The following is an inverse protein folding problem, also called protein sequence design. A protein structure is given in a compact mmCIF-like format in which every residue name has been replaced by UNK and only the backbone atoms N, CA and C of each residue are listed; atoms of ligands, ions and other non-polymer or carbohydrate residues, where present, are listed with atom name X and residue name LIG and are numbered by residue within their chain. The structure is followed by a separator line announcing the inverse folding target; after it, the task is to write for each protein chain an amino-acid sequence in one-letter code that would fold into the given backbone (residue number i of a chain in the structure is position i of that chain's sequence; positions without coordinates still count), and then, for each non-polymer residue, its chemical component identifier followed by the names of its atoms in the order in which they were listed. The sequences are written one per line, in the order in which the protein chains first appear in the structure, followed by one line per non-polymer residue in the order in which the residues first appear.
data_IF_023258035103
#
_entry.id   IF_023258035103
#
_cell.length_a   1.000
_cell.length_b   1.000
_cell.length_c   1.000
_cell.angle_alpha   90.00
_cell.angle_beta   90.00
_cell.angle_gamma   90.00
#
_symmetry.space_group_name_H-M   'P 1'
#
loop_
_entity.id
_entity.type
_entity.pdbx_description
1 polymer ?
#
# COMPACT_ATOMS: atom_id res chain seq x y z
N UNK A 1 21.81 -11.49 11.09
CA UNK A 1 20.91 -11.53 11.97
C UNK A 1 19.86 -10.33 11.40
N UNK A 2 18.33 -10.99 10.50
CA UNK A 2 17.70 -10.28 9.99
C UNK A 2 17.10 -9.52 11.45
N UNK A 3 16.58 -8.30 11.03
CA UNK A 3 15.68 -7.81 12.38
C UNK A 3 14.63 -8.39 12.18
N UNK A 4 13.83 -8.81 13.54
CA UNK A 4 12.37 -8.79 12.84
C UNK A 4 11.44 -7.83 12.84
N UNK A 5 10.38 -7.79 12.26
CA UNK A 5 9.50 -6.68 12.31
C UNK A 5 9.09 -5.99 13.08
N UNK A 6 9.61 -5.03 13.21
CA UNK A 6 8.42 -3.62 14.35
C UNK A 6 7.48 -3.24 13.97
N UNK A 7 6.33 -3.54 14.43
CA UNK A 7 5.52 -2.82 14.33
C UNK A 7 4.48 -3.04 13.20
N UNK A 8 4.48 -4.61 12.90
CA UNK A 8 3.29 -4.57 11.65
C UNK A 8 2.16 -4.45 11.74
N UNK A 9 2.44 -3.43 10.66
CA UNK A 9 0.71 -3.17 10.51
C UNK A 9 -0.07 -3.76 9.62
N UNK A 10 0.08 -4.04 8.56
CA UNK A 10 -0.58 -5.52 7.50
C UNK A 10 -0.01 -6.04 7.46
N UNK A 11 -0.47 -7.24 6.76
CA UNK A 11 -0.30 -7.99 5.95
C UNK A 11 -0.51 -8.37 4.69
N UNK A 12 -0.28 -9.22 3.65
CA UNK A 12 -1.00 -10.08 2.34
C UNK A 12 0.25 -10.83 1.93
N UNK A 13 -0.67 -11.84 0.78
CA UNK A 13 0.03 -13.32 0.76
C UNK A 13 -0.48 -13.57 -1.04
N UNK A 14 0.58 -13.50 -1.44
CA UNK A 14 0.65 -13.66 -3.23
C UNK A 14 0.37 -15.04 -3.43
N UNK A 15 0.18 -15.43 -4.90
CA UNK A 15 0.15 -16.59 -5.66
C UNK A 15 0.56 -17.41 -5.10
N UNK A 16 1.67 -17.53 -4.49
CA UNK A 16 2.50 -18.98 -3.80
C UNK A 16 2.75 -18.97 -2.33
N UNK A 17 2.11 -18.40 -1.82
CA UNK A 17 1.56 -18.32 -0.23
C UNK A 17 2.60 -17.57 0.48
N UNK A 18 3.37 -16.70 -0.05
CA UNK A 18 4.57 -16.16 0.33
C UNK A 18 4.07 -14.63 1.18
N UNK A 19 4.20 -14.33 2.43
CA UNK A 19 3.88 -13.12 3.50
C UNK A 19 4.68 -11.92 3.23
N UNK A 20 3.84 -11.35 2.92
CA UNK A 20 4.14 -9.92 2.68
C UNK A 20 3.75 -9.38 4.20
N UNK A 21 4.35 -8.34 5.31
CA UNK A 21 4.57 -7.97 6.15
C UNK A 21 5.22 -6.37 6.07
N UNK A 22 3.70 -5.45 6.22
CA UNK A 22 4.17 -4.27 6.07
C UNK A 22 4.18 -3.28 7.52
N UNK A 23 5.74 -3.04 7.87
CA UNK A 23 5.67 -2.38 9.12
C UNK A 23 6.31 -1.06 9.31
N UNK A 24 5.90 -0.51 10.49
CA UNK A 24 6.83 1.18 10.86
C UNK A 24 8.13 1.09 11.48
N UNK A 25 9.10 0.39 11.06
CA UNK A 25 10.64 0.45 11.55
C UNK A 25 11.37 1.22 10.57
N UNK A 26 12.64 0.20 10.64
CA UNK A 26 13.72 0.93 9.48
C UNK A 26 13.44 0.51 8.37
N UNK A 27 13.29 -0.79 8.12
CA UNK A 27 12.56 -1.89 7.26
C UNK A 27 11.62 -1.93 7.32
N UNK A 28 10.50 -1.40 6.13
CA UNK A 28 8.81 -1.39 6.67
C UNK A 28 8.65 -2.37 5.76
N UNK A 29 9.11 -3.21 4.65
CA UNK A 29 8.86 -4.04 4.00
C UNK A 29 9.44 -5.81 3.92
N UNK A 30 9.16 -7.07 4.72
CA UNK A 30 9.51 -8.31 4.97
C UNK A 30 8.71 -9.17 4.19
N UNK A 31 9.29 -10.56 4.08
CA UNK A 31 8.96 -11.08 2.72
C UNK A 31 9.58 -12.45 3.17
N UNK A 32 8.31 -13.60 3.74
CA UNK A 32 8.44 -14.92 4.17
C UNK A 32 7.71 -15.71 3.80
N UNK A 33 8.42 -17.36 3.20
CA UNK A 33 7.52 -17.87 3.01
C UNK A 33 6.52 -18.57 3.67
N UNK A 34 5.76 -19.38 3.14
CA UNK A 34 4.32 -20.17 3.84
C UNK A 34 5.01 -20.89 5.06
N UNK A 35 6.00 -20.78 5.34
CA UNK A 35 6.21 -21.75 6.58
C UNK A 35 6.84 -20.57 7.50
N UNK A 36 6.92 -19.65 7.46
CA UNK A 36 7.41 -18.37 8.18
C UNK A 36 9.07 -17.91 8.08
N UNK A 37 9.98 -18.78 7.09
CA UNK A 37 11.13 -18.66 6.78
C UNK A 37 11.62 -17.50 6.18
N UNK A 38 12.31 -16.40 6.74
CA UNK A 38 12.83 -14.88 5.67
C UNK A 38 12.99 -15.33 4.76
N UNK A 39 12.35 -14.87 3.98
CA UNK A 39 12.96 -14.84 2.10
C UNK A 39 14.15 -13.39 1.84
N UNK A 40 13.06 -12.20 2.02
CA UNK A 40 13.77 -10.75 1.70
C UNK A 40 13.41 -10.13 2.05
N UNK A 41 13.59 -8.52 2.49
CA UNK A 41 13.40 -7.39 2.99
C UNK A 41 13.67 -5.94 2.16
N UNK A 42 13.11 -5.22 2.20
CA UNK A 42 13.23 -3.81 1.08
C UNK A 42 12.80 -2.13 2.00
N UNK A 43 12.97 -1.18 1.23
CA UNK A 43 12.20 -0.12 1.37
C UNK A 43 12.81 0.86 2.59
N UNK A 44 13.58 0.56 3.09
CA UNK A 44 14.82 1.53 4.05
C UNK A 44 13.96 3.23 3.35
N UNK A 45 13.93 3.76 4.56
CA UNK A 45 13.54 5.08 4.67
C UNK A 45 13.02 5.72 3.85
N UNK A 46 11.81 4.51 2.80
CA UNK A 46 11.07 4.86 1.89
C UNK A 46 9.72 5.36 1.97
N UNK A 47 9.45 5.20 3.37
CA UNK A 47 7.93 5.51 3.51
C UNK A 47 7.58 6.28 4.81
N UNK A 48 6.80 6.99 5.36
CA UNK A 48 6.60 7.96 6.16
C UNK A 48 5.73 7.53 7.43
N UNK A 49 4.65 6.71 7.01
CA UNK A 49 4.33 5.77 7.81
C UNK A 49 3.45 5.00 7.39
N UNK A 50 4.08 3.43 7.10
CA UNK A 50 3.21 2.24 6.63
C UNK A 50 1.89 2.05 7.21
N UNK A 51 0.69 1.91 6.41
CA UNK A 51 -0.34 1.06 6.70
C UNK A 51 -0.76 0.59 6.25
N UNK A 52 -1.16 0.14 4.98
CA UNK A 52 -1.96 -0.88 4.15
C UNK A 52 -0.78 -1.80 3.52
N UNK A 53 -1.31 -2.97 3.17
CA UNK A 53 -0.59 -3.43 2.27
C UNK A 53 -1.80 -4.59 1.41
N UNK A 54 -1.79 -4.09 0.07
CA UNK A 54 -1.87 -5.82 -0.96
C UNK A 54 -1.75 -5.91 -1.95
N UNK A 55 -2.10 -7.39 -2.12
CA UNK A 55 -1.34 -7.87 -3.48
C UNK A 55 -2.50 -8.41 -4.67
N UNK A 56 -1.91 -7.82 -5.92
CA UNK A 56 -3.49 -8.57 -7.34
C UNK A 56 -2.56 -9.45 -7.41
N UNK A 57 -3.37 -10.08 -8.36
CA UNK A 57 -3.45 -11.18 -9.52
C UNK A 57 -1.90 -11.31 -10.34
N UNK A 58 -1.31 -10.26 -10.07
CA UNK A 58 0.19 -10.43 -10.91
C UNK A 58 1.24 -10.47 -9.80
N UNK A 59 1.03 -10.58 -8.41
CA UNK A 59 1.68 -10.33 -7.04
C UNK A 59 2.57 -9.64 -7.34
N UNK A 60 1.64 -8.29 -8.20
CA UNK A 60 2.37 -6.61 -7.50
C UNK A 60 1.71 -6.40 -6.53
N UNK A 61 2.70 -5.65 -5.23
CA UNK A 61 2.40 -5.37 -4.43
C UNK A 61 1.66 -3.51 -4.40
N UNK A 62 0.68 -3.40 -3.39
CA UNK A 62 0.33 -2.13 -3.30
C UNK A 62 0.29 -1.57 -1.56
N UNK A 63 1.30 -0.82 -1.79
CA UNK A 63 1.80 -0.01 -0.24
C UNK A 63 1.19 1.20 0.33
N UNK A 64 0.81 1.04 0.86
CA UNK A 64 0.03 2.72 1.14
C UNK A 64 0.68 3.42 2.68
N UNK A 65 0.67 4.16 2.26
CA UNK A 65 1.38 5.46 2.97
C UNK A 65 1.08 6.85 3.69
N UNK A 66 0.06 6.07 4.67
CA UNK A 66 -0.92 7.09 5.43
C UNK A 66 -0.59 8.40 5.71
N UNK A 67 0.67 8.80 6.48
CA UNK A 67 1.65 9.89 6.21
C UNK A 67 2.10 10.23 5.06
N UNK A 68 2.62 9.61 4.08
CA UNK A 68 2.76 9.85 2.99
C UNK A 68 1.82 10.48 2.06
N UNK A 69 1.05 10.05 2.27
CA UNK A 69 -0.32 10.70 1.23
C UNK A 69 -0.73 10.33 0.10
N UNK A 70 0.22 8.33 -0.12
CA UNK A 70 0.18 8.18 -1.25
C UNK A 70 0.11 6.73 -1.26
N UNK A 71 -0.11 5.67 -2.29
CA UNK A 71 0.19 4.43 -2.49
C UNK A 71 0.72 4.29 -3.68
N UNK A 72 1.83 3.35 -2.90
CA UNK A 72 2.85 3.20 -4.65
C UNK A 72 2.02 1.17 -4.87
N UNK A 73 2.59 1.33 -6.09
CA UNK A 73 2.40 -0.02 -7.06
C UNK A 73 3.79 -0.36 -6.83
N UNK A 74 4.31 -1.48 -6.29
CA UNK A 74 5.88 -2.18 -6.91
C UNK A 74 5.42 -3.69 -7.12
N UNK A 75 6.69 -4.12 -7.73
CA UNK A 75 7.22 -5.32 -8.25
C UNK A 75 7.26 -6.11 -6.34
N UNK A 76 7.09 -7.41 -6.31
CA UNK A 76 7.53 -8.14 -4.96
C UNK A 76 9.16 -7.46 -4.82
N UNK A 77 10.07 -7.68 -5.46
CA UNK A 77 11.57 -7.05 -5.56
C UNK A 77 11.66 -5.96 -5.19
N UNK A 78 10.63 -4.75 -5.06
CA UNK A 78 10.40 -3.35 -4.89
C UNK A 78 10.53 -2.17 -5.76
N UNK A 79 10.66 -2.78 -7.29
CA UNK A 79 10.81 -1.82 -8.30
C UNK A 79 9.34 -1.00 -8.22
N UNK A 80 9.25 0.16 -8.30
CA UNK A 80 8.22 0.99 -8.68
C UNK A 80 7.92 0.63 -9.71
N UNK A 81 6.32 0.45 -9.87
CA UNK A 81 5.83 0.57 -10.82
C UNK A 81 5.00 2.16 -11.27
N UNK A 82 4.03 2.47 -10.53
CA UNK A 82 3.84 3.65 -10.38
C UNK A 82 3.29 4.35 -8.60
N UNK A 83 3.11 5.70 -8.42
CA UNK A 83 2.36 5.84 -6.93
C UNK A 83 1.25 6.98 -7.72
N UNK A 84 0.08 6.84 -6.78
CA UNK A 84 -0.95 7.95 -6.56
C UNK A 84 -0.66 8.69 -5.22
N UNK A 85 -0.73 9.66 -5.56
CA UNK A 85 -0.50 10.66 -4.86
C UNK A 85 0.88 11.53 -4.61
N UNK A 86 1.24 12.53 -4.06
CA UNK A 86 2.65 13.01 -3.77
C UNK A 86 3.34 13.10 -2.44
N UNK A 87 4.49 12.21 -2.46
CA UNK A 87 4.52 11.79 -0.92
C UNK A 87 4.75 13.20 -0.02
N UNK A 88 4.18 12.82 1.23
CA UNK A 88 4.39 14.18 2.23
C UNK A 88 3.82 15.45 1.38
N UNK A 89 2.40 15.38 0.53
CA UNK A 89 1.21 16.21 0.45
C UNK A 89 -0.19 15.87 0.47
N UNK A 90 -0.54 16.53 1.38
CA UNK A 90 -1.72 16.04 1.42
C UNK A 90 -3.24 16.76 0.74
N UNK A 91 -4.05 16.50 0.54
CA UNK A 91 -4.88 16.95 0.00
C UNK A 91 -5.99 17.87 0.93
N UNK A 92 -6.59 18.78 0.93
CA UNK A 92 -7.33 19.36 1.92
C UNK A 92 -8.52 18.37 2.04
N UNK A 93 -8.47 18.58 3.63
CA UNK A 93 -9.41 17.34 4.74
C UNK A 93 -10.82 17.97 4.03
N UNK A 94 -11.38 16.41 3.87
CA UNK A 94 -13.03 16.48 3.23
C UNK A 94 -13.29 17.06 1.55
N UNK A 95 -11.89 17.37 1.21
CA UNK A 95 -12.21 18.02 -0.28
C UNK A 95 -12.49 16.93 -1.43
N UNK A 96 -12.55 16.07 -0.64
CA UNK A 96 -12.99 14.95 -2.11
C UNK A 96 -11.53 14.98 -3.20
N UNK A 97 -10.75 15.61 -3.01
CA UNK A 97 -9.44 15.36 -3.71
C UNK A 97 -8.39 14.60 -2.80
N UNK A 98 -7.74 13.79 -3.44
CA UNK A 98 -6.69 12.74 -3.29
C UNK A 98 -5.33 13.38 -2.61
N UNK A 99 -4.77 12.76 -1.79
CA UNK A 99 -5.01 11.88 -0.58
C UNK A 99 -4.72 12.59 1.03
N UNK A 100 -5.79 12.38 1.63
CA UNK A 100 -5.38 13.26 3.25
C UNK A 100 -5.66 11.62 4.23
N UNK A 101 -4.14 11.08 4.53
CA UNK A 101 -4.08 9.89 5.35
C UNK A 101 -5.12 8.59 4.88
N UNK A 102 -5.01 7.98 3.72
CA UNK A 102 -5.33 7.12 3.21
C UNK A 102 -4.94 5.98 4.05
N UNK A 103 -5.81 4.74 4.40
CA UNK A 103 -5.43 3.89 4.93
C UNK A 103 -5.39 2.28 4.32
N UNK A 104 -6.14 2.16 3.34
CA UNK A 104 -6.13 0.60 2.89
C UNK A 104 -6.60 0.92 1.38
N UNK A 105 -6.01 0.13 0.93
CA UNK A 105 -6.70 -0.71 -1.06
C UNK A 105 -6.90 -2.03 -1.30
N UNK A 106 -7.89 -2.14 -1.70
CA UNK A 106 -8.12 -3.40 -2.87
C UNK A 106 -7.90 -3.50 -3.88
N UNK A 107 -7.52 -4.62 -4.22
CA UNK A 107 -8.07 -4.52 -5.97
C UNK A 107 -8.67 -5.61 -6.44
N UNK A 108 -9.47 -5.47 -7.37
CA UNK A 108 -10.70 -6.13 -7.85
C UNK A 108 -10.40 -6.99 -8.98
N UNK A 109 -9.93 -8.54 -8.39
CA UNK A 109 -9.71 -9.48 -9.23
C UNK A 109 -9.90 -9.89 -10.27
N UNK A 110 -11.08 -9.41 -10.95
CA UNK A 110 -11.55 -9.46 -12.25
C UNK A 110 -11.72 -8.34 -13.18
N UNK A 111 -11.25 -7.05 -12.59
CA UNK A 111 -11.51 -6.28 -13.42
C UNK A 111 -9.45 -5.18 -13.25
N UNK A 112 -9.32 -5.79 -12.16
CA UNK A 112 -7.91 -4.83 -11.73
C UNK A 112 -8.07 -3.14 -11.53
N UNK A 113 -9.77 -3.15 -11.44
CA UNK A 113 -9.59 -1.77 -10.72
C UNK A 113 -9.13 -1.34 -9.02
N UNK A 114 -8.63 -0.63 -8.95
CA UNK A 114 -8.12 -0.27 -7.54
C UNK A 114 -9.37 0.76 -6.93
N UNK A 115 -9.32 0.15 -5.33
CA UNK A 115 -10.65 0.64 -4.73
C UNK A 115 -9.64 1.33 -3.52
N UNK A 116 -9.60 2.55 -2.54
CA UNK A 116 -8.70 3.03 -1.90
C UNK A 116 -9.76 3.73 -0.45
N UNK A 117 -9.38 2.97 0.30
CA UNK A 117 -10.11 4.05 1.24
C UNK A 117 -9.38 5.35 2.15
N UNK A 118 -9.55 6.44 1.54
CA UNK A 118 -9.01 7.28 1.88
C UNK A 118 -9.40 8.34 3.38
N UNK A 119 -9.54 7.32 4.78
CA UNK A 119 -10.58 7.26 5.51
C UNK A 119 -10.15 8.35 6.81
N UNK A 120 -9.08 8.78 7.08
CA UNK A 120 -8.52 9.67 7.99
C UNK A 120 -8.58 11.11 7.82
N UNK A 121 -8.04 11.64 7.07
CA UNK A 121 -8.26 13.00 6.62
C UNK A 121 -9.39 13.50 5.67
N UNK A 122 -10.14 12.38 5.08
CA UNK A 122 -10.94 12.78 3.52
C UNK A 122 -12.58 12.19 3.88
N UNK A 123 -12.23 10.88 4.45
CA UNK A 123 -13.96 10.28 4.65
C UNK A 123 -14.30 9.48 3.31
N UNK A 124 -13.60 8.90 2.41
CA UNK A 124 -13.86 8.75 1.28
C UNK A 124 -13.02 7.57 0.98
N UNK A 125 -14.03 7.06 -0.25
CA UNK A 125 -13.32 5.69 -1.08
C UNK A 125 -13.11 6.26 -2.67
N UNK A 126 -11.76 6.40 -3.23
CA UNK A 126 -11.17 6.55 -4.57
C UNK A 126 -11.27 4.92 -5.38
N UNK A 127 -11.38 5.15 -6.49
CA UNK A 127 -11.65 4.12 -7.68
C UNK A 127 -10.78 4.70 -8.74
N UNK A 128 -9.76 3.99 -8.75
CA UNK A 128 -8.56 4.20 -10.34
C UNK A 128 -8.54 3.02 -11.23
N UNK A 129 -8.18 2.89 -12.05
CA UNK A 129 -8.22 1.95 -12.87
C UNK A 129 -6.48 1.34 -12.44
N UNK A 130 -6.79 -0.64 -13.47
CA UNK A 130 -5.56 -1.03 -13.51
C UNK A 130 -4.08 -0.11 -13.53
N UNK A 131 -4.01 1.10 -14.36
CA UNK A 131 -3.07 1.34 -14.90
C UNK A 131 -2.76 3.35 -13.40
N UNK A 132 -3.46 3.17 -12.45
CA UNK A 132 -3.79 4.57 -11.68
C UNK A 132 -4.09 5.75 -11.89
N UNK A 133 -5.15 5.57 -13.30
CA UNK A 133 -6.01 6.80 -13.64
C UNK A 133 -7.28 6.86 -13.07
N UNK A 134 -7.56 7.96 -12.09
CA UNK A 134 -8.60 8.17 -11.72
C UNK A 134 -9.81 7.83 -12.38
N UNK A 135 -10.98 7.57 -11.39
CA UNK A 135 -12.19 7.33 -12.22
C UNK A 135 -13.40 8.22 -11.12
N UNK A 136 -13.37 7.91 -10.24
CA UNK A 136 -14.29 8.35 -9.24
C UNK A 136 -14.06 8.05 -7.84
N UNK A 137 -14.40 9.07 -6.92
CA UNK A 137 -14.65 9.38 -6.00
C UNK A 137 -16.62 9.41 -5.05
N UNK A 138 -16.37 8.38 -3.64
CA UNK A 138 -17.43 8.88 -3.05
C UNK A 138 -17.86 8.60 -1.71
N UNK A 139 -18.27 9.28 -0.78
CA UNK A 139 -18.47 9.51 0.65
C UNK A 139 -18.55 10.75 1.13
N UNK A 140 -18.64 11.06 2.61
CA UNK A 140 -18.83 12.19 2.91
C UNK A 140 -17.50 13.22 3.49
#
# INVERSE_FOLDING_TARGET
MTPPPVCATSVAVDSKDNVYVFCRGPVPLFIFDSEGNYINSWGEGEFLRPHGICVDKNDDLYLIDDQGHMIEKRTKEGKLIFRLGEKGKSSVRQSGDIFNLPTDAIVDPDTGDIFISDGYGNSRVHKFDTEGKYIKSWGE
#
